data_IF_564953297212
#
_entry.id   IF_564953297212
#
_cell.length_a   1.000
_cell.length_b   1.000
_cell.length_c   1.000
_cell.angle_alpha   90.00
_cell.angle_beta   90.00
_cell.angle_gamma   90.00
#
_symmetry.space_group_name_H-M   'P 1'
#
loop_
_entity.id
_entity.type
_entity.pdbx_description
1 polymer ?
#
# COMPACT_ATOMS: atom_id res chain seq x y z
N UNK A 1 25.56 8.14 -30.44
CA UNK A 1 25.34 8.53 -28.87
C UNK A 1 24.22 9.28 -28.56
N UNK A 2 24.37 10.31 -29.15
CA UNK A 2 23.07 11.35 -29.01
C UNK A 2 21.64 10.30 -28.96
N UNK A 3 21.30 9.75 -30.21
CA UNK A 3 20.06 8.90 -30.51
C UNK A 3 19.73 7.80 -29.69
N UNK A 4 20.74 7.09 -29.23
CA UNK A 4 20.40 5.76 -28.28
C UNK A 4 20.43 6.43 -27.01
N UNK A 5 20.73 7.68 -26.66
CA UNK A 5 20.23 8.38 -24.72
C UNK A 5 18.70 8.78 -25.11
N UNK A 6 18.34 9.02 -26.21
CA UNK A 6 16.88 9.52 -25.89
C UNK A 6 16.57 8.51 -26.07
N UNK A 7 16.94 7.50 -26.97
CA UNK A 7 16.01 6.03 -27.32
C UNK A 7 16.02 5.78 -25.79
N UNK A 8 16.55 5.14 -25.26
CA UNK A 8 17.17 5.05 -23.55
C UNK A 8 15.91 5.94 -22.50
N UNK A 9 16.35 6.75 -22.73
CA UNK A 9 14.83 7.32 -21.48
C UNK A 9 13.68 8.03 -21.83
N UNK A 10 13.15 7.69 -23.46
CA UNK A 10 12.05 7.41 -24.12
C UNK A 10 11.49 6.12 -23.55
N UNK A 11 12.32 4.71 -23.84
CA UNK A 11 12.46 3.44 -23.03
C UNK A 11 11.93 3.16 -21.56
N UNK A 12 12.72 4.34 -20.81
CA UNK A 12 12.68 4.18 -19.65
C UNK A 12 11.35 5.00 -19.06
N UNK A 13 10.69 6.31 -19.59
CA UNK A 13 9.81 6.58 -19.85
C UNK A 13 8.73 5.93 -20.10
N UNK A 14 8.72 4.77 -21.10
CA UNK A 14 7.65 4.26 -21.65
C UNK A 14 7.61 2.58 -21.08
N UNK A 15 8.28 2.14 -20.56
CA UNK A 15 8.69 0.74 -19.34
C UNK A 15 7.70 1.19 -17.74
N UNK A 16 7.21 2.16 -18.04
CA UNK A 16 5.86 2.52 -16.94
C UNK A 16 4.85 1.79 -17.43
N UNK A 17 4.76 0.37 -17.14
CA UNK A 17 3.79 -0.31 -17.44
C UNK A 17 2.17 0.74 -16.78
N UNK A 18 0.67 0.31 -17.49
CA UNK A 18 0.00 0.85 -16.64
C UNK A 18 -0.18 0.23 -15.23
N UNK A 19 0.40 1.84 -14.54
CA UNK A 19 0.33 1.43 -13.38
C UNK A 19 -1.25 1.81 -12.93
N UNK A 20 -1.45 0.42 -12.71
CA UNK A 20 -3.01 0.77 -11.93
C UNK A 20 -2.94 0.65 -10.20
N UNK A 21 -3.19 1.93 -9.68
CA UNK A 21 -3.18 1.92 -8.41
C UNK A 21 -4.00 1.01 -7.83
N UNK A 22 -3.32 0.02 -7.07
CA UNK A 22 -3.94 -0.86 -6.34
C UNK A 22 -5.27 -1.43 -5.96
N UNK A 23 -5.87 -0.71 -5.78
CA UNK A 23 -7.22 -0.47 -4.83
C UNK A 23 -8.52 -0.40 -6.33
N UNK A 24 -7.98 -0.99 -7.40
CA UNK A 24 -9.25 -0.63 -8.63
C UNK A 24 -9.43 -1.99 -9.33
N UNK A 25 -7.92 -3.22 -9.01
CA UNK A 25 -8.15 -4.15 -9.67
C UNK A 25 -7.95 -5.21 -8.80
N UNK A 26 -7.82 -5.17 -7.33
CA UNK A 26 -8.38 -6.61 -6.80
C UNK A 26 -9.27 -6.60 -5.50
N UNK A 27 -9.48 -7.86 -5.16
CA UNK A 27 -10.72 -8.18 -4.28
C UNK A 27 -9.63 -8.21 -2.90
N UNK A 28 -9.73 -7.49 -2.47
CA UNK A 28 -8.64 -7.47 -0.70
C UNK A 28 -9.69 -8.29 0.10
N UNK A 29 -9.01 -9.02 0.80
CA UNK A 29 -9.58 -10.05 1.98
C UNK A 29 -8.59 -9.77 3.07
N UNK A 30 -9.19 -9.35 4.18
CA UNK A 30 -8.34 -8.71 5.25
C UNK A 30 -9.06 -9.97 6.14
N UNK A 31 -8.72 -10.93 6.59
CA UNK A 31 -9.27 -11.49 7.80
C UNK A 31 -8.33 -11.51 9.29
N UNK A 32 -9.14 -11.31 10.28
CA UNK A 32 -8.48 -10.95 11.73
C UNK A 32 -8.95 -12.16 12.90
N UNK A 33 -7.97 -12.87 13.15
CA UNK A 33 -8.43 -14.15 14.17
C UNK A 33 -8.12 -13.50 15.80
N UNK A 34 -9.16 -14.04 16.60
CA UNK A 34 -8.57 -13.71 17.99
C UNK A 34 -9.18 -15.54 18.63
N UNK A 35 -7.80 -15.61 19.25
CA UNK A 35 -7.90 -17.17 20.02
C UNK A 35 -8.20 -16.95 21.32
N UNK A 36 -9.29 -17.76 21.68
CA UNK A 36 -10.06 -17.28 23.01
C UNK A 36 -9.85 -19.43 23.66
N UNK A 37 -10.10 -19.78 24.94
CA UNK A 37 -9.60 -20.55 25.60
C UNK A 37 -10.73 -21.86 25.08
N UNK A 38 -12.07 -21.38 24.41
CA UNK A 38 -12.78 -22.31 23.99
C UNK A 38 -13.14 -22.44 22.64
N UNK A 39 -12.78 -21.04 22.13
CA UNK A 39 -13.46 -20.94 20.66
C UNK A 39 -12.66 -19.61 19.76
N UNK A 40 -12.50 -20.13 18.39
CA UNK A 40 -11.93 -18.88 17.59
C UNK A 40 -12.88 -17.69 17.24
N UNK A 41 -12.69 -16.72 16.80
CA UNK A 41 -13.40 -15.33 16.27
C UNK A 41 -12.74 -15.07 15.34
N UNK A 42 -13.15 -14.86 14.41
CA UNK A 42 -12.68 -14.42 13.30
C UNK A 42 -13.60 -12.78 12.97
N UNK A 43 -12.63 -11.79 12.06
CA UNK A 43 -13.61 -10.81 11.59
C UNK A 43 -13.00 -11.10 10.10
N UNK A 44 -13.53 -10.68 8.78
CA UNK A 44 -13.43 -10.59 7.50
C UNK A 44 -14.02 -9.11 6.91
N UNK A 45 -12.81 -8.66 6.42
CA UNK A 45 -13.32 -7.49 5.67
C UNK A 45 -12.90 -7.52 3.93
N UNK A 46 -13.72 -8.02 3.30
CA UNK A 46 -14.45 -7.96 2.05
C UNK A 46 -14.28 -6.70 1.24
N UNK A 47 -13.46 -5.98 0.67
CA UNK A 47 -13.63 -4.80 -0.22
C UNK A 47 -12.87 -5.48 -1.75
N UNK A 48 -13.97 -5.38 -2.62
CA UNK A 48 -14.10 -5.44 -4.19
C UNK A 48 -13.80 -4.17 -4.88
N UNK A 49 -12.23 -4.34 -5.30
CA UNK A 49 -11.76 -3.38 -6.36
C UNK A 49 -12.34 -3.08 -7.51
N UNK A 50 -12.54 -1.78 -8.04
CA UNK A 50 -13.63 -1.27 -8.98
C UNK A 50 -13.49 -2.10 -10.34
N UNK A 51 -12.56 -2.52 -10.49
CA UNK A 51 -12.47 -3.92 -11.73
C UNK A 51 -13.13 -4.82 -11.45
N UNK A 52 -12.90 -5.74 -10.36
CA UNK A 52 -13.81 -6.56 -10.14
C UNK A 52 -15.05 -6.62 -9.36
N UNK A 53 -15.69 -5.52 -8.92
CA UNK A 53 -17.16 -5.16 -8.28
C UNK A 53 -17.81 -5.17 -8.72
N UNK A 54 -18.26 -5.26 -10.07
CA UNK A 54 -19.25 -5.98 -10.86
C UNK A 54 -19.45 -7.30 -10.70
N UNK A 55 -18.33 -8.51 -10.94
CA UNK A 55 -18.25 -9.54 -10.51
C UNK A 55 -18.58 -9.90 -9.20
N UNK A 56 -18.33 -9.51 -8.64
CA UNK A 56 -18.45 -9.63 -7.11
C UNK A 56 -20.41 -9.33 -6.93
N UNK A 57 -20.82 -8.29 -7.08
CA UNK A 57 -21.98 -7.76 -6.90
C UNK A 57 -22.60 -8.72 -7.59
N UNK A 58 -23.15 -9.07 -9.24
CA UNK A 58 -23.83 -10.61 -9.84
C UNK A 58 -23.14 -11.73 -8.99
N UNK A 59 -22.74 -12.13 -8.26
CA UNK A 59 -22.36 -13.30 -7.31
C UNK A 59 -22.70 -13.18 -6.03
N UNK A 60 -23.47 -11.58 -5.67
CA UNK A 60 -24.28 -11.58 -4.13
C UNK A 60 -25.90 -12.04 -4.86
N UNK A 61 -25.89 -10.78 -5.65
CA UNK A 61 -26.96 -10.45 -6.32
C UNK A 61 -27.60 -11.46 -7.25
N UNK A 62 -28.25 -12.38 -6.94
CA UNK A 62 -28.64 -13.83 -7.62
C UNK A 62 -29.74 -14.02 -8.44
N UNK A 63 -31.03 -13.01 -7.85
CA UNK A 63 -32.32 -12.29 -9.01
C UNK A 63 -31.96 -11.30 -10.05
N UNK A 64 -30.75 -10.27 -9.60
CA UNK A 64 -30.32 -9.25 -10.29
C UNK A 64 -31.37 -7.89 -10.47
N UNK A 65 -32.03 -7.77 -9.45
CA UNK A 65 -32.89 -6.89 -8.97
C UNK A 65 -32.03 -5.30 -8.48
N UNK A 66 -30.68 -5.43 -8.10
CA UNK A 66 -30.05 -4.53 -7.88
C UNK A 66 -29.95 -3.73 -6.09
N UNK A 67 -30.09 -4.97 -5.67
CA UNK A 67 -30.95 -4.71 -4.32
C UNK A 67 -30.41 -5.98 -3.42
N UNK A 68 -28.97 -5.90 -2.85
CA UNK A 68 -28.52 -7.26 -2.04
C UNK A 68 -29.84 -7.54 -0.78
N UNK A 69 -30.31 -8.58 -0.98
CA UNK A 69 -31.70 -9.19 0.38
C UNK A 69 -30.95 -10.00 1.14
N UNK A 70 -31.51 -9.77 2.51
CA UNK A 70 -30.91 -10.51 3.62
C UNK A 70 -30.28 -11.86 3.21
N UNK A 71 -30.88 -12.80 2.43
CA UNK A 71 -30.98 -13.66 1.53
C UNK A 71 -29.84 -14.22 1.30
N UNK A 72 -29.67 -12.95 0.06
CA UNK A 72 -28.44 -13.73 -0.92
C UNK A 72 -27.21 -12.98 -0.49
N UNK A 73 -27.08 -11.76 1.15
CA UNK A 73 -26.16 -11.25 1.82
C UNK A 73 -25.38 -12.93 2.68
N UNK A 74 -27.12 -13.49 3.74
CA UNK A 74 -26.45 -14.87 4.33
C UNK A 74 -25.98 -15.61 3.21
N UNK A 75 -26.57 -16.29 2.42
CA UNK A 75 -25.76 -16.93 1.25
C UNK A 75 -24.65 -17.17 0.50
N UNK A 76 -24.44 -15.84 0.38
CA UNK A 76 -22.37 -14.99 0.06
C UNK A 76 -21.88 -15.51 1.41
N UNK A 77 -22.14 -14.71 2.16
CA UNK A 77 -21.08 -14.60 3.61
C UNK A 77 -20.81 -16.60 3.88
N UNK A 78 -22.00 -17.23 3.97
CA UNK A 78 -21.70 -18.72 3.99
C UNK A 78 -21.08 -19.24 2.94
N UNK A 79 -21.07 -18.93 1.60
CA UNK A 79 -19.91 -19.48 0.12
C UNK A 79 -18.92 -19.00 0.70
N UNK A 80 -18.70 -17.65 1.42
CA UNK A 80 -17.30 -17.49 1.56
C UNK A 80 -16.70 -17.94 2.39
N UNK A 81 -17.35 -18.59 3.54
CA UNK A 81 -16.74 -19.40 4.67
C UNK A 81 -16.88 -21.02 4.52
N UNK A 82 -17.86 -21.33 3.04
CA UNK A 82 -17.36 -22.39 2.73
C UNK A 82 -15.77 -22.62 1.94
N UNK A 83 -15.95 -21.42 1.54
CA UNK A 83 -14.07 -21.63 0.89
C UNK A 83 -13.08 -21.21 1.84
N UNK A 84 -12.99 -21.59 3.38
CA UNK A 84 -12.24 -21.12 4.26
C UNK A 84 -11.69 -22.89 5.02
N UNK A 85 -10.74 -23.47 5.30
CA UNK A 85 -10.15 -24.00 6.06
C UNK A 85 -9.40 -23.46 6.99
N UNK A 86 -10.05 -23.99 8.35
CA UNK A 86 -9.80 -23.62 10.04
C UNK A 86 -9.45 -24.90 10.52
N UNK A 87 -7.82 -25.13 10.78
CA UNK A 87 -7.48 -26.26 11.35
C UNK A 87 -7.23 -25.96 12.74
N UNK A 88 -7.52 -26.88 13.49
CA UNK A 88 -6.45 -26.50 15.25
C UNK A 88 -5.62 -28.21 15.26
N UNK A 89 -4.62 -28.41 15.44
CA UNK A 89 -3.90 -29.49 15.89
C UNK A 89 -4.41 -30.50 15.08
N UNK A 90 -4.37 -30.24 13.41
CA UNK A 90 -4.74 -31.41 12.69
C UNK A 90 -6.58 -31.52 12.61
N UNK A 91 -7.59 -30.98 13.30
CA UNK A 91 -8.83 -31.13 13.45
C UNK A 91 -9.36 -30.27 12.66
N UNK A 92 -10.52 -30.40 12.03
CA UNK A 92 -10.89 -29.05 10.95
C UNK A 92 -12.05 -28.64 11.65
N UNK A 93 -11.97 -27.27 12.02
CA UNK A 93 -13.34 -26.56 13.16
C UNK A 93 -14.58 -26.64 11.95
N UNK A 94 -15.88 -26.18 12.20
CA UNK A 94 -17.17 -25.80 12.09
C UNK A 94 -17.19 -24.34 12.28
N UNK A 95 -16.76 -23.58 10.93
CA UNK A 95 -16.80 -22.15 11.13
C UNK A 95 -18.57 -21.90 11.04
N UNK A 96 -18.58 -20.95 12.18
CA UNK A 96 -20.22 -20.62 12.43
C UNK A 96 -20.39 -19.28 11.95
N UNK A 97 -21.36 -18.71 10.98
CA UNK A 97 -21.59 -17.47 10.72
C UNK A 97 -22.47 -16.63 12.38
N UNK A 98 -21.48 -15.49 12.64
CA UNK A 98 -22.11 -14.42 13.58
C UNK A 98 -22.65 -13.66 13.31
N UNK A 99 -22.44 -12.54 12.75
CA UNK A 99 -22.90 -11.62 11.23
C UNK A 99 -22.20 -11.54 10.08
N UNK A 100 -22.95 -10.77 9.48
CA UNK A 100 -22.50 -10.44 7.83
C UNK A 100 -23.13 -8.95 7.60
N UNK A 101 -23.19 -8.07 7.27
CA UNK A 101 -23.19 -6.96 7.17
C UNK A 101 -22.44 -6.36 5.40
N UNK A 102 -23.11 -5.82 4.78
CA UNK A 102 -23.08 -5.53 3.12
C UNK A 102 -23.21 -4.16 3.11
N UNK A 103 -22.34 -3.22 2.20
CA UNK A 103 -22.57 -2.05 1.74
C UNK A 103 -23.52 -2.05 0.76
N UNK A 104 -24.02 -0.64 0.38
CA UNK A 104 -24.72 -0.28 -0.74
C UNK A 104 -23.73 -0.70 -1.79
N UNK A 105 -24.94 -1.35 -3.12
CA UNK A 105 -23.92 -1.47 -4.49
C UNK A 105 -23.28 -0.88 -5.12
N UNK A 106 -24.03 0.87 -5.01
CA UNK A 106 -23.37 1.68 -5.62
C UNK A 106 -21.72 2.25 -5.04
N UNK A 107 -21.52 2.00 -3.71
CA UNK A 107 -20.33 1.98 -2.60
C UNK A 107 -19.24 0.91 -3.24
N UNK A 108 -20.10 -0.43 -3.75
CA UNK A 108 -19.37 -1.09 -3.90
C UNK A 108 -18.65 -0.99 -5.40
N UNK A 109 -19.66 -0.23 -5.97
CA UNK A 109 -19.16 -0.28 -7.15
C UNK A 109 -17.97 1.05 -7.74
N UNK A 110 -17.97 1.70 -6.93
CA UNK A 110 -17.39 2.58 -6.20
C UNK A 110 -15.99 2.27 -5.80
N UNK A 111 -15.75 1.14 -5.37
CA UNK A 111 -14.58 0.02 -4.76
C UNK A 111 -14.85 0.63 -3.00
N UNK A 112 -15.39 1.25 -3.04
CA UNK A 112 -15.77 2.08 -1.19
C UNK A 112 -16.12 1.09 0.08
N UNK A 113 -16.83 0.28 -1.08
CA UNK A 113 -18.12 -0.75 -0.21
C UNK A 113 -17.33 -1.61 0.42
N UNK A 114 -17.37 -2.36 1.88
CA UNK A 114 -16.66 -2.83 2.49
C UNK A 114 -18.02 -3.93 3.20
N UNK A 115 -17.77 -5.45 2.57
CA UNK A 115 -18.37 -6.47 2.89
C UNK A 115 -17.75 -6.64 4.66
N UNK A 116 -18.71 -6.90 5.72
CA UNK A 116 -18.49 -7.53 6.99
C UNK A 116 -18.81 -8.76 7.20
N UNK A 117 -17.77 -9.33 7.47
CA UNK A 117 -17.69 -11.53 7.85
C UNK A 117 -17.89 -11.43 9.23
N UNK A 118 -18.33 -11.67 10.08
CA UNK A 118 -17.94 -12.52 11.92
C UNK A 118 -17.98 -13.92 11.83
N UNK A 119 -17.25 -14.84 11.88
CA UNK A 119 -17.48 -16.09 12.12
C UNK A 119 -17.46 -16.52 13.62
N UNK A 120 -17.36 -17.89 14.00
CA UNK A 120 -16.98 -18.15 15.22
C UNK A 120 -16.72 -19.73 15.02
N UNK A 121 -15.50 -20.33 15.67
CA UNK A 121 -15.26 -21.70 15.77
C UNK A 121 -14.77 -22.29 17.07
N UNK A 122 -15.79 -23.15 17.80
CA UNK A 122 -15.53 -23.63 18.43
C UNK A 122 -13.92 -24.72 18.44
N UNK A 123 -13.24 -24.29 19.60
CA UNK A 123 -11.64 -25.10 20.00
C UNK A 123 -12.14 -26.50 20.69
N UNK A 124 -11.97 -27.54 19.90
CA UNK A 124 -11.63 -28.40 20.86
C UNK A 124 -11.09 -29.05 21.95
N UNK A 125 -10.99 -29.54 23.17
CA UNK A 125 -10.03 -29.67 24.23
C UNK A 125 -8.60 -30.09 23.75
N UNK A 126 -7.79 -29.84 24.15
CA UNK A 126 -5.98 -29.89 23.84
C UNK A 126 -5.44 -29.72 24.41
N UNK A 127 -3.84 -30.03 23.93
CA UNK A 127 -2.93 -30.28 24.85
C UNK A 127 -2.13 -28.35 24.94
N UNK A 128 -1.17 -28.84 25.78
CA UNK A 128 -0.50 -26.65 26.15
C UNK A 128 -0.19 -26.24 24.76
N UNK A 129 0.61 -27.06 23.93
CA UNK A 129 1.26 -26.03 22.63
C UNK A 129 0.37 -27.06 21.49
N UNK A 130 -0.72 -25.49 20.97
CA UNK A 130 -1.50 -26.04 19.99
C UNK A 130 -1.10 -25.10 18.82
N UNK A 131 -1.81 -25.75 17.68
CA UNK A 131 -1.37 -25.24 16.42
C UNK A 131 -2.57 -25.16 15.28
N UNK A 132 -2.90 -23.61 14.93
CA UNK A 132 -4.36 -22.95 14.28
C UNK A 132 -3.64 -23.14 12.68
N UNK A 133 -4.30 -23.42 11.72
CA UNK A 133 -4.00 -23.17 10.35
C UNK A 133 -5.24 -22.35 9.65
N UNK A 134 -5.39 -21.62 9.23
CA UNK A 134 -6.30 -20.94 8.35
C UNK A 134 -6.00 -20.76 6.84
N UNK A 135 -6.16 -21.26 5.93
CA UNK A 135 -6.50 -21.73 4.86
C UNK A 135 -7.63 -20.53 3.82
N UNK A 136 -7.17 -19.75 2.86
CA UNK A 136 -8.43 -19.05 2.56
C UNK A 136 -8.51 -19.18 0.56
N UNK A 137 -9.62 -19.66 0.33
CA UNK A 137 -9.38 -20.38 -1.21
C UNK A 137 -10.49 -19.29 -2.21
N UNK A 138 -11.18 -18.65 -1.40
CA UNK A 138 -12.12 -17.88 -2.04
C UNK A 138 -11.72 -17.02 -2.74
N UNK A 139 -12.34 -16.92 -4.25
CA UNK A 139 -11.93 -15.80 -5.31
C UNK A 139 -10.14 -15.67 -5.86
N UNK A 140 -9.47 -17.05 -5.56
CA UNK A 140 -7.98 -17.26 -5.40
C UNK A 140 -7.39 -16.52 -6.67
N UNK A 141 -8.31 -16.05 -7.91
CA UNK A 141 -7.78 -16.10 -9.11
C UNK A 141 -7.48 -14.12 -8.95
N UNK A 142 -8.17 -13.63 -8.22
CA UNK A 142 -8.55 -11.91 -7.81
C UNK A 142 -8.47 -11.57 -6.35
N UNK A 143 -8.43 -12.38 -5.63
CA UNK A 143 -8.18 -11.84 -4.18
C UNK A 143 -6.41 -11.82 -3.82
N UNK A 144 -6.48 -10.56 -3.11
CA UNK A 144 -5.46 -9.75 -2.19
C UNK A 144 -5.75 -10.37 -0.97
N UNK A 145 -5.07 -11.45 0.04
CA UNK A 145 -5.29 -12.00 1.53
C UNK A 145 -4.61 -11.42 1.93
N UNK A 146 -4.75 -10.98 3.25
CA UNK A 146 -4.09 -10.17 4.40
C UNK A 146 -4.72 -11.13 5.46
N UNK A 147 -3.72 -11.75 6.34
CA UNK A 147 -3.90 -12.31 7.74
C UNK A 147 -3.38 -12.46 8.71
N UNK A 148 -4.16 -12.04 9.90
CA UNK A 148 -3.45 -11.42 11.43
C UNK A 148 -4.27 -12.20 12.58
N UNK A 149 -3.72 -12.44 13.82
CA UNK A 149 -4.31 -12.60 14.81
C UNK A 149 -4.17 -11.82 15.92
N UNK A 150 -4.83 -11.02 17.19
CA UNK A 150 -5.03 -10.14 17.36
C UNK A 150 -4.20 -10.76 18.95
N UNK A 151 -3.68 -10.08 19.82
CA UNK A 151 -2.96 -10.77 20.85
C UNK A 151 -3.99 -10.95 21.34
N UNK A 152 -4.09 -12.63 21.82
CA UNK A 152 -4.85 -12.61 23.23
C UNK A 152 -5.32 -11.56 24.24
N UNK A 153 -6.53 -11.57 24.69
CA UNK A 153 -6.71 -11.08 25.89
C UNK A 153 -6.69 -11.79 26.79
N UNK A 154 -6.63 -13.28 26.99
CA UNK A 154 -6.45 -14.10 27.66
C UNK A 154 -5.00 -14.29 28.24
N UNK A 155 -4.22 -14.13 29.57
CA UNK A 155 -3.06 -14.24 29.72
C UNK A 155 -2.73 -15.25 29.47
N UNK A 156 -3.68 -16.06 29.99
CA UNK A 156 -2.87 -18.18 29.67
C UNK A 156 -2.81 -18.24 28.02
N UNK A 157 -2.80 -17.77 26.93
CA UNK A 157 -2.93 -17.88 25.71
C UNK A 157 -1.59 -16.61 24.96
N UNK A 158 -0.58 -17.80 24.66
CA UNK A 158 0.68 -16.62 24.36
C UNK A 158 1.24 -17.57 23.37
N UNK A 159 0.83 -16.60 22.07
CA UNK A 159 1.53 -16.61 20.54
C UNK A 159 2.87 -17.25 21.21
N UNK A 160 2.84 -18.22 20.03
CA UNK A 160 4.89 -18.57 19.89
C UNK A 160 5.47 -18.20 18.40
N UNK A 161 4.40 -18.55 17.79
CA UNK A 161 5.35 -18.36 15.92
C UNK A 161 3.75 -18.05 15.24
N UNK A 162 3.80 -16.73 14.01
CA UNK A 162 2.96 -17.20 13.05
C UNK A 162 3.85 -17.18 11.28
N UNK A 163 3.33 -18.18 10.74
CA UNK A 163 3.87 -18.13 9.49
C UNK A 163 2.69 -17.96 8.44
N UNK A 164 3.26 -17.21 7.50
CA UNK A 164 2.46 -17.24 6.25
C UNK A 164 3.19 -17.48 5.08
N UNK A 165 2.26 -18.23 3.96
CA UNK A 165 3.06 -17.79 2.36
C UNK A 165 2.83 -16.53 1.97
N UNK A 166 3.59 -16.28 0.90
CA UNK A 166 3.81 -15.24 0.09
C UNK A 166 2.00 -14.06 -0.38
N UNK A 167 0.73 -15.14 -0.30
CA UNK A 167 -0.47 -14.76 -1.08
C UNK A 167 -0.79 -14.68 0.45
N UNK A 168 -0.61 -15.19 1.63
CA UNK A 168 -1.07 -14.70 2.97
C UNK A 168 -2.68 -15.57 2.61
N UNK A 169 -2.78 -16.07 2.05
CA UNK A 169 -4.57 -17.44 1.35
C UNK A 169 -3.50 -18.89 2.80
N UNK A 170 -2.65 -18.71 3.34
CA UNK A 170 -2.27 -19.95 4.11
C UNK A 170 -1.78 -19.05 5.39
N UNK A 171 -1.85 -19.31 6.46
CA UNK A 171 -1.90 -19.14 7.77
C UNK A 171 -1.56 -19.82 8.98
N UNK A 172 -0.22 -20.30 9.19
CA UNK A 172 -0.52 -20.83 10.52
C UNK A 172 -0.26 -20.13 12.10
N UNK A 173 -0.81 -20.29 13.13
CA UNK A 173 -0.60 -19.76 14.43
C UNK A 173 0.35 -20.87 15.35
N UNK A 174 1.18 -21.17 16.10
CA UNK A 174 1.39 -21.70 17.00
C UNK A 174 1.82 -21.07 18.48
N UNK A 175 0.32 -21.67 19.37
CA UNK A 175 0.24 -20.85 20.59
C UNK A 175 0.29 -21.71 21.62
N UNK A 176 0.56 -21.50 22.83
CA UNK A 176 0.66 -21.84 24.19
C UNK A 176 -0.63 -21.64 25.13
N UNK A 177 -1.68 -22.10 25.38
CA UNK A 177 -2.38 -22.50 26.03
C UNK A 177 -1.74 -22.50 28.15
N UNK A 178 -1.74 -22.21 28.63
CA UNK A 178 -0.68 -22.73 29.48
C UNK A 178 -1.96 -21.82 31.21
N UNK A 179 -2.01 -22.63 32.38
CA UNK A 179 -2.66 -22.09 33.17
C UNK A 179 -1.39 -21.27 34.47
N UNK A 180 -0.31 -21.10 34.20
CA UNK A 180 0.54 -20.82 35.06
C UNK A 180 1.26 -19.13 34.45
N UNK A 181 1.62 -18.54 35.70
CA UNK A 181 1.66 -16.83 35.73
C UNK A 181 3.44 -17.14 35.23
N UNK A 182 3.97 -16.37 34.10
CA UNK A 182 5.37 -15.91 33.78
C UNK A 182 5.71 -14.78 34.64
N UNK A 183 6.84 -15.11 35.21
CA UNK A 183 7.17 -14.00 35.83
C UNK A 183 8.03 -12.71 35.21
N UNK A 184 8.06 -11.28 35.58
CA UNK A 184 8.13 -10.60 34.50
C UNK A 184 9.81 -10.38 34.33
N UNK A 185 10.49 -10.71 33.65
CA UNK A 185 11.69 -10.62 33.07
C UNK A 185 12.20 -9.19 32.98
N UNK A 186 13.26 -8.35 33.46
CA UNK A 186 13.62 -7.30 32.64
C UNK A 186 14.13 -6.72 31.73
N UNK A 187 13.88 -7.52 30.59
CA UNK A 187 14.65 -7.67 28.89
C UNK A 187 13.10 -8.19 28.21
N UNK A 188 11.97 -7.75 28.52
CA UNK A 188 10.81 -8.25 28.01
C UNK A 188 10.53 -7.13 26.64
N UNK A 189 10.99 -5.93 26.63
CA UNK A 189 11.09 -5.14 25.40
C UNK A 189 11.86 -5.59 23.95
N UNK A 190 12.56 -6.12 24.43
CA UNK A 190 13.49 -7.00 23.03
C UNK A 190 12.87 -8.05 22.74
N UNK A 191 12.69 -8.78 23.20
CA UNK A 191 11.91 -10.41 23.06
C UNK A 191 10.35 -10.02 22.79
N UNK A 192 9.51 -9.07 23.27
CA UNK A 192 8.72 -8.56 22.56
C UNK A 192 8.56 -8.06 21.08
N UNK A 193 9.69 -7.14 21.54
CA UNK A 193 9.89 -6.53 19.67
C UNK A 193 9.92 -7.69 18.37
N UNK A 194 11.01 -8.87 19.29
CA UNK A 194 11.92 -9.71 18.36
C UNK A 194 10.57 -10.77 18.23
N UNK A 195 9.55 -10.72 18.85
CA UNK A 195 8.19 -11.93 18.48
C UNK A 195 7.29 -11.42 17.74
N UNK A 196 7.48 -9.97 17.96
CA UNK A 196 6.47 -8.67 17.14
C UNK A 196 7.03 -8.91 15.15
N UNK A 197 8.37 -8.98 15.13
CA UNK A 197 9.15 -8.61 13.68
C UNK A 197 9.08 -9.90 13.46
N UNK A 198 8.87 -10.75 13.92
CA UNK A 198 8.24 -12.32 13.60
C UNK A 198 6.72 -12.49 13.32
N UNK A 199 6.17 -11.97 13.88
CA UNK A 199 4.60 -12.38 14.09
C UNK A 199 4.21 -11.31 13.00
N UNK A 200 4.49 -9.94 12.77
CA UNK A 200 4.28 -9.28 11.50
C UNK A 200 4.26 -9.46 10.59
N UNK A 201 5.22 -10.51 10.25
CA UNK A 201 6.33 -11.14 8.75
C UNK A 201 6.85 -9.87 8.26
N UNK A 202 7.76 -9.32 9.41
CA UNK A 202 8.99 -8.47 8.74
C UNK A 202 9.16 -8.13 7.22
N UNK A 203 9.40 -9.35 6.72
CA UNK A 203 9.80 -9.22 5.21
C UNK A 203 8.50 -8.87 4.12
N UNK A 204 7.17 -9.25 4.68
CA UNK A 204 6.19 -8.99 3.94
C UNK A 204 5.77 -7.67 4.02
N UNK A 205 6.00 -6.80 5.04
CA UNK A 205 5.90 -5.29 5.33
C UNK A 205 6.94 -4.21 4.77
N UNK A 206 8.31 -5.25 4.60
CA UNK A 206 8.93 -4.74 4.09
C UNK A 206 8.49 -4.44 2.37
N UNK A 207 8.12 -5.82 2.14
CA UNK A 207 7.90 -5.99 0.47
C UNK A 207 6.97 -4.76 -0.19
N UNK A 208 5.75 -4.71 1.07
CA UNK A 208 4.66 -3.73 0.95
C UNK A 208 5.17 -2.63 0.37
N UNK A 209 5.96 -1.83 1.75
CA UNK A 209 6.81 -0.53 1.46
C UNK A 209 7.26 -0.42 0.43
N UNK A 210 8.40 -1.17 -0.57
CA UNK A 210 8.47 -1.33 -1.65
C UNK A 210 7.65 -1.50 -2.70
N UNK A 211 6.56 -2.19 -2.55
CA UNK A 211 5.62 -1.91 -3.75
C UNK A 211 5.01 -0.83 -4.04
N UNK A 212 4.47 -0.61 -2.99
CA UNK A 212 4.01 0.82 -2.33
C UNK A 212 4.56 1.99 -3.35
N UNK A 213 6.06 2.03 -3.16
CA UNK A 213 6.36 2.67 -4.01
C UNK A 213 6.51 2.70 -5.40
N UNK A 214 6.88 1.58 -6.16
CA UNK A 214 7.09 1.34 -7.11
C UNK A 214 5.95 0.97 -8.00
N UNK A 215 4.83 0.73 -7.41
CA UNK A 215 3.43 0.99 -7.63
C UNK A 215 2.76 2.00 -7.55
N UNK A 216 3.31 3.01 -6.31
CA UNK A 216 2.06 4.08 -6.52
C UNK A 216 2.98 5.40 -7.76
N UNK A 217 2.31 5.31 -8.65
CA UNK A 217 3.03 6.24 -9.88
C UNK A 217 2.77 7.70 -9.59
N UNK A 218 1.60 8.17 -8.20
CA UNK A 218 2.13 9.53 -7.39
C UNK A 218 3.28 9.55 -6.79
N UNK A 219 4.09 9.00 -6.03
CA UNK A 219 5.01 8.50 -5.54
C UNK A 219 6.48 8.21 -6.18
N UNK A 220 6.56 7.90 -7.36
CA UNK A 220 6.78 7.74 -8.66
C UNK A 220 7.59 9.31 -9.27
N UNK A 221 5.99 9.81 -9.41
CA UNK A 221 6.28 11.13 -10.31
C UNK A 221 6.53 12.40 -9.18
N UNK A 222 6.45 11.96 -7.90
CA UNK A 222 6.73 13.28 -7.07
C UNK A 222 8.31 13.50 -7.32
N UNK A 223 8.65 11.78 -6.99
CA UNK A 223 10.21 11.96 -6.72
C UNK A 223 10.68 11.93 -8.00
N UNK A 224 10.31 11.62 -8.80
CA UNK A 224 10.99 11.68 -10.50
C UNK A 224 10.83 13.57 -10.75
N UNK A 225 10.48 14.35 -10.05
CA UNK A 225 9.87 15.75 -10.11
C UNK A 225 11.15 16.48 -9.20
N UNK A 226 11.65 15.85 -8.36
CA UNK A 226 12.21 16.08 -7.37
C UNK A 226 13.91 15.98 -7.75
N UNK A 227 13.79 14.83 -8.46
CA UNK A 227 14.85 14.44 -8.97
C UNK A 227 15.72 15.37 -10.06
N UNK A 228 14.66 15.77 -10.98
CA UNK A 228 14.79 16.82 -12.72
C UNK A 228 15.99 17.59 -12.49
N UNK A 229 15.67 18.56 -11.24
CA UNK A 229 16.27 20.11 -10.69
C UNK A 229 18.19 19.25 -9.71
N UNK A 230 17.98 18.18 -9.45
CA UNK A 230 18.86 18.08 -8.14
C UNK A 230 20.53 17.91 -8.68
N UNK A 231 20.42 17.94 -10.27
CA UNK A 231 21.94 18.17 -10.89
C UNK A 231 22.22 19.54 -10.53
N UNK A 232 21.35 20.71 -10.79
CA UNK A 232 21.53 22.23 -11.06
C UNK A 232 21.58 22.61 -10.06
N UNK A 233 22.22 23.73 -9.74
CA UNK A 233 22.24 24.92 -8.73
C UNK A 233 21.33 25.89 -9.02
N UNK A 234 21.16 26.19 -8.27
CA UNK A 234 19.88 27.55 -8.11
C UNK A 234 20.46 29.13 -8.08
N UNK A 235 20.43 29.78 -9.53
CA UNK A 235 20.58 31.06 -9.60
C UNK A 235 19.67 31.98 -9.58
N UNK A 236 19.48 32.34 -8.53
CA UNK A 236 18.53 33.37 -8.17
C UNK A 236 17.06 32.30 -8.89
N UNK A 237 16.17 32.80 -9.32
CA UNK A 237 14.83 32.42 -10.05
C UNK A 237 15.40 31.00 -11.25
N UNK A 238 16.28 31.10 -11.39
CA UNK A 238 16.91 29.80 -12.64
C UNK A 238 17.73 28.89 -12.27
N UNK A 239 17.30 27.71 -13.12
CA UNK A 239 18.17 26.84 -12.31
C UNK A 239 19.55 27.20 -13.82
N UNK A 240 20.76 27.07 -13.06
CA UNK A 240 21.67 27.46 -13.45
C UNK A 240 23.01 26.13 -13.24
N UNK A 241 23.97 25.73 -14.22
CA UNK A 241 25.35 25.17 -13.99
C UNK A 241 25.23 23.87 -12.94
N UNK A 242 25.88 22.81 -13.27
CA UNK A 242 25.59 21.38 -12.85
C UNK A 242 26.80 21.33 -11.66
N UNK A 243 26.17 20.75 -10.29
CA UNK A 243 27.05 20.28 -9.48
C UNK A 243 28.08 18.92 -9.33
N UNK A 244 27.71 18.17 -10.65
CA UNK A 244 28.03 16.45 -10.89
C UNK A 244 27.66 15.54 -9.05
N UNK A 245 27.96 14.70 -9.19
CA UNK A 245 27.64 13.53 -8.13
C UNK A 245 27.75 13.80 -6.58
N UNK A 246 29.25 14.57 -6.98
CA UNK A 246 29.58 14.69 -5.48
C UNK A 246 28.65 15.98 -4.42
N UNK A 247 28.06 17.44 -5.56
CA UNK A 247 27.09 17.63 -4.92
C UNK A 247 25.76 17.30 -4.73
N UNK A 248 25.23 16.81 -5.89
CA UNK A 248 24.21 16.47 -6.02
C UNK A 248 23.44 14.97 -5.27
N UNK A 249 24.29 13.69 -4.74
CA UNK A 249 23.80 12.51 -4.24
C UNK A 249 23.62 12.99 -2.65
N UNK A 250 24.39 13.66 -1.52
CA UNK A 250 24.08 13.78 -0.07
C UNK A 250 22.54 14.63 -0.34
N UNK A 251 22.30 16.21 -1.17
CA UNK A 251 21.20 16.70 -1.32
C UNK A 251 20.12 15.70 -1.27
N UNK A 252 20.27 14.65 -2.34
CA UNK A 252 19.20 14.16 -2.98
C UNK A 252 19.17 13.15 -1.26
N UNK A 253 20.15 12.78 -1.23
CA UNK A 253 19.66 11.60 -0.04
C UNK A 253 19.11 12.09 0.70
N UNK A 254 19.58 13.67 1.47
CA UNK A 254 18.37 14.26 2.70
C UNK A 254 17.29 14.49 2.03
N UNK A 255 17.07 14.86 0.92
CA UNK A 255 15.69 14.89 0.44
C UNK A 255 14.49 13.86 0.70
N UNK A 256 14.98 12.42 0.41
CA UNK A 256 14.53 11.19 0.06
C UNK A 256 14.44 10.69 1.75
N UNK A 257 15.50 10.89 2.16
CA UNK A 257 15.32 10.93 4.52
C UNK A 257 14.23 11.25 4.88
N UNK A 258 14.17 13.03 4.40
CA UNK A 258 13.28 14.19 5.21
C UNK A 258 11.91 13.40 4.63
N UNK A 259 11.46 13.14 3.70
CA UNK A 259 10.49 12.45 3.21
C UNK A 259 10.01 11.51 3.96
N UNK A 260 10.97 10.26 4.07
CA UNK A 260 10.75 8.92 4.68
C UNK A 260 10.39 9.38 6.23
N UNK A 261 10.99 10.32 6.74
CA UNK A 261 10.69 10.93 8.45
C UNK A 261 9.42 11.20 8.38
N UNK A 262 8.68 12.26 7.39
CA UNK A 262 7.49 13.10 7.24
C UNK A 262 6.73 11.81 7.04
N UNK A 263 6.72 11.18 6.33
CA UNK A 263 5.77 9.90 6.00
C UNK A 263 5.81 9.39 7.09
N UNK A 264 6.50 8.50 7.82
CA UNK A 264 6.72 7.78 9.30
C UNK A 264 6.00 8.40 10.44
N UNK A 265 5.68 9.77 10.92
CA UNK A 265 5.53 10.46 11.73
C UNK A 265 3.75 10.24 11.20
N UNK A 266 3.50 10.55 10.03
CA UNK A 266 2.11 10.63 10.14
C UNK A 266 1.00 9.43 9.67
N UNK A 267 1.86 8.63 9.23
CA UNK A 267 1.75 6.87 9.22
C UNK A 267 1.38 6.60 10.77
N UNK A 268 2.32 6.41 11.56
CA UNK A 268 2.36 6.23 12.95
C UNK A 268 1.22 6.89 13.76
N UNK A 269 1.43 8.14 13.52
CA UNK A 269 -0.40 9.15 14.09
C UNK A 269 -1.19 8.38 13.82
N UNK A 270 -1.51 7.96 11.97
CA UNK A 270 -2.70 7.70 11.98
C UNK A 270 -2.93 6.48 12.22
N UNK A 271 -1.61 5.22 12.07
CA UNK A 271 -1.95 3.97 12.86
C UNK A 271 -2.17 3.71 14.00
N UNK A 272 -1.92 4.48 14.94
CA UNK A 272 -2.55 4.73 16.45
C UNK A 272 -4.18 5.41 16.79
N UNK A 273 -4.67 5.78 15.47
CA UNK A 273 -6.23 6.30 15.34
C UNK A 273 -6.50 7.59 16.27
N UNK A 274 -4.51 8.10 16.14
CA UNK A 274 -4.87 9.40 16.80
C UNK A 274 -5.06 11.01 15.68
N UNK A 275 -4.66 10.31 13.89
CA UNK A 275 -5.47 11.11 13.12
C UNK A 275 -6.31 10.70 12.45
N UNK A 276 -7.03 11.06 11.84
CA UNK A 276 -8.51 10.78 10.96
C UNK A 276 -9.02 11.29 9.88
N UNK A 277 -8.05 11.20 8.57
CA UNK A 277 -8.96 12.40 7.81
C UNK A 277 -9.12 11.34 6.75
N UNK A 278 -10.39 12.38 6.05
CA UNK A 278 -10.69 11.59 5.03
C UNK A 278 -10.06 12.09 3.63
N UNK A 279 -10.06 10.58 3.12
CA UNK A 279 -8.96 10.24 2.07
C UNK A 279 -8.90 11.16 0.61
N UNK A 280 -9.77 11.57 0.24
CA UNK A 280 -10.20 12.65 -0.29
C UNK A 280 -9.62 13.91 -0.49
N UNK A 281 -9.16 14.78 0.55
CA UNK A 281 -8.29 15.92 0.99
C UNK A 281 -6.88 15.83 1.19
N UNK A 282 -6.82 14.17 1.55
CA UNK A 282 -5.52 13.49 1.25
C UNK A 282 -4.64 13.47 -0.33
N UNK A 283 -5.81 12.79 -0.54
CA UNK A 283 -5.12 12.60 -2.41
C UNK A 283 -5.07 13.85 -3.09
N UNK A 284 -6.12 14.75 -3.01
CA UNK A 284 -5.68 16.23 -3.51
C UNK A 284 -4.67 16.90 -2.95
N UNK A 285 -4.22 17.04 -1.48
CA UNK A 285 -2.89 17.68 -0.94
C UNK A 285 -1.49 16.92 -2.07
N UNK A 286 -1.89 15.33 -1.88
CA UNK A 286 -0.93 14.40 -2.72
C UNK A 286 -0.62 14.95 -4.01
N UNK A 287 -1.59 15.05 -4.81
CA UNK A 287 -1.48 15.70 -6.32
C UNK A 287 -1.19 17.18 -6.25
N UNK A 288 -1.56 18.00 -5.24
CA UNK A 288 -0.87 19.31 -5.53
C UNK A 288 0.45 19.41 -5.31
N UNK A 289 1.32 18.27 -3.92
CA UNK A 289 2.74 18.20 -3.72
C UNK A 289 3.43 17.77 -4.87
N UNK A 290 2.75 17.06 -5.80
CA UNK A 290 3.40 16.97 -7.26
C UNK A 290 3.67 18.21 -8.11
N UNK A 291 2.54 18.48 -8.37
CA UNK A 291 2.42 19.63 -8.82
C UNK A 291 3.26 20.81 -8.38
N UNK A 292 3.89 21.04 -7.04
CA UNK A 292 4.30 21.92 -6.51
C UNK A 292 5.78 21.51 -6.48
N UNK A 293 6.08 20.21 -6.61
CA UNK A 293 7.67 19.58 -7.22
C UNK A 293 7.96 19.88 -8.53
N UNK A 294 7.10 19.90 -9.00
CA UNK A 294 6.58 19.62 -11.00
C UNK A 294 7.45 21.20 -11.07
N UNK A 295 6.59 22.43 -10.74
CA UNK A 295 6.88 23.95 -10.73
C UNK A 295 8.26 24.24 -10.36
N UNK A 296 8.71 23.43 -8.89
CA UNK A 296 10.34 24.00 -8.71
C UNK A 296 11.12 22.97 -9.88
N UNK A 297 10.80 21.98 -10.25
CA UNK A 297 11.53 21.51 -11.38
C UNK A 297 11.78 22.34 -12.28
N UNK A 298 10.84 23.58 -12.77
CA UNK A 298 10.78 24.56 -13.89
C UNK A 298 11.53 25.53 -13.23
N UNK A 299 11.35 26.26 -12.03
CA UNK A 299 11.90 27.35 -11.40
C UNK A 299 12.18 27.03 -10.10
N UNK A 300 13.09 27.35 -9.66
CA UNK A 300 13.93 27.36 -8.32
C UNK A 300 12.98 27.75 -7.16
N UNK A 301 11.66 27.57 -6.50
CA UNK A 301 10.70 27.82 -5.66
C UNK A 301 11.31 28.33 -4.41
N UNK A 302 12.11 26.78 -3.62
CA UNK A 302 11.97 26.98 -2.60
C UNK A 302 14.06 26.38 -2.40
N UNK A 303 15.13 26.94 -3.14
CA UNK A 303 16.03 26.57 -2.70
C UNK A 303 16.69 26.13 -1.96
N UNK A 304 17.74 25.30 -1.27
CA UNK A 304 18.06 25.05 -0.03
C UNK A 304 17.32 24.75 0.92
N UNK A 305 15.82 24.45 0.73
CA UNK A 305 14.69 24.04 1.47
C UNK A 305 13.84 23.00 1.43
N UNK A 306 14.76 22.35 -0.04
CA UNK A 306 13.85 21.16 -0.30
C UNK A 306 13.73 19.75 0.43
N UNK A 307 14.36 19.72 1.73
CA UNK A 307 14.45 19.12 2.09
C UNK A 307 13.55 18.73 3.63
N UNK A 308 13.33 20.46 4.00
CA UNK A 308 12.21 20.85 4.64
C UNK A 308 10.74 20.54 3.98
N UNK A 309 10.39 20.70 2.70
CA UNK A 309 9.39 20.60 1.98
C UNK A 309 9.16 19.18 1.79
N UNK A 310 10.19 18.16 1.28
CA UNK A 310 9.90 17.09 1.14
C UNK A 310 9.68 16.38 2.39
N UNK A 311 10.06 16.41 3.78
CA UNK A 311 9.46 16.53 5.18
C UNK A 311 7.88 16.78 5.37
N UNK A 312 7.92 18.15 4.60
CA UNK A 312 5.96 17.98 4.83
C UNK A 312 5.61 17.72 3.94
N UNK A 313 5.56 17.24 2.48
CA UNK A 313 5.00 16.93 1.94
C UNK A 313 4.70 15.28 2.24
N UNK A 314 6.18 14.30 3.18
CA UNK A 314 6.11 13.14 3.33
C UNK A 314 4.64 13.26 4.46
N UNK A 315 4.76 13.99 5.27
CA UNK A 315 3.84 13.81 6.24
C UNK A 315 2.33 14.10 5.91
N UNK A 316 1.80 14.85 4.46
CA UNK A 316 0.94 14.51 3.58
C UNK A 316 0.63 13.26 2.78
N UNK A 317 1.53 12.50 2.91
CA UNK A 317 1.56 10.88 1.68
C UNK A 317 1.37 10.06 2.64
N UNK A 318 2.37 10.18 4.38
CA UNK A 318 1.69 9.23 5.09
C UNK A 318 0.35 9.17 5.98
N UNK A 319 -0.51 10.07 5.54
CA UNK A 319 -1.88 9.99 6.23
C UNK A 319 -2.83 9.06 5.40
N UNK A 320 -2.33 8.82 3.98
CA UNK A 320 -3.04 8.54 2.64
C UNK A 320 -3.15 6.66 3.05
N UNK A 321 -1.77 5.99 3.77
CA UNK A 321 -1.56 4.63 4.34
C UNK A 321 -2.23 3.96 5.99
N UNK A 322 -2.53 5.10 6.38
CA UNK A 322 -2.37 4.97 8.01
C UNK A 322 -3.85 4.11 8.15
N UNK A 323 -4.96 3.97 7.83
CA UNK A 323 -6.00 3.53 7.68
C UNK A 323 -6.32 1.94 7.45
N UNK A 324 -5.49 2.19 6.49
CA UNK A 324 -5.33 0.88 5.75
C UNK A 324 -4.26 -0.66 7.44
N UNK A 325 -3.70 0.15 7.70
CA UNK A 325 -2.39 -0.10 8.56
C UNK A 325 -2.94 -0.50 10.28
N UNK A 326 -3.90 1.12 10.31
CA UNK A 326 -4.85 0.66 11.60
C UNK A 326 -5.78 -0.62 11.36
N UNK A 327 -6.35 -0.96 10.04
CA UNK A 327 -7.22 -1.94 10.04
C UNK A 327 -6.81 -3.56 10.30
N UNK A 328 -5.47 -3.46 10.10
CA UNK A 328 -5.03 -4.89 10.82
C UNK A 328 -4.85 -5.11 12.13
N UNK A 329 -5.12 -4.48 13.43
CA UNK A 329 -5.51 -5.27 14.47
C UNK A 329 -4.25 -5.45 15.09
N UNK A 330 -3.39 -4.66 14.73
CA UNK A 330 -1.80 -5.28 14.98
C UNK A 330 -2.39 -4.71 16.89
N UNK A 331 -1.45 -5.04 17.43
CA UNK A 331 -0.41 -5.19 19.13
C UNK A 331 0.40 -4.06 18.72
N UNK A 332 0.42 -3.33 20.07
CA UNK A 332 1.69 -1.95 19.78
C UNK A 332 2.68 -1.90 19.62
N UNK A 333 3.43 -3.24 19.52
CA UNK A 333 4.91 -3.71 19.56
C UNK A 333 4.89 -4.40 18.00
N UNK A 334 3.97 -4.81 17.38
CA UNK A 334 3.72 -5.43 16.11
C UNK A 334 3.71 -4.18 15.39
N UNK A 335 2.93 -3.24 15.48
CA UNK A 335 2.23 -1.70 14.90
C UNK A 335 3.48 -0.76 14.71
N UNK A 336 4.43 -0.84 15.81
CA UNK A 336 6.00 -0.55 15.60
C UNK A 336 6.97 -1.64 14.69
N UNK A 337 6.79 -2.53 14.85
CA UNK A 337 7.76 -3.59 13.81
C UNK A 337 7.40 -3.51 12.21
N UNK A 338 6.14 -3.28 12.16
CA UNK A 338 5.17 -2.94 10.93
C UNK A 338 5.42 -1.99 9.96
N UNK A 339 5.59 -0.74 11.18
CA UNK A 339 5.52 0.46 10.61
C UNK A 339 6.85 0.62 10.31
N UNK A 340 8.47 0.23 11.17
CA UNK A 340 9.70 -0.16 11.13
C UNK A 340 9.71 -0.41 9.84
N UNK A 341 9.40 -1.70 8.88
CA UNK A 341 9.39 -2.55 8.12
C UNK A 341 9.39 -1.90 7.11
N UNK A 342 7.66 -1.50 6.90
CA UNK A 342 7.27 -0.42 6.10
C UNK A 342 7.98 0.16 4.97
N UNK A 343 8.49 1.36 6.34
CA UNK A 343 9.22 2.60 5.80
C UNK A 343 10.48 2.42 5.56
N UNK A 344 11.63 1.30 5.91
CA UNK A 344 12.21 0.59 5.63
C UNK A 344 12.47 -0.08 4.19
N UNK A 345 10.93 -0.54 3.75
CA UNK A 345 10.97 -0.47 2.19
C UNK A 345 10.77 0.57 1.18
N UNK A 346 10.19 1.50 1.92
CA UNK A 346 9.95 2.54 1.23
C UNK A 346 11.28 3.17 0.67
N UNK A 347 11.50 3.44 1.81
CA UNK A 347 13.08 4.29 2.03
C UNK A 347 14.23 3.56 1.00
N UNK A 348 14.28 2.17 1.00
CA UNK A 348 14.79 1.12 -0.06
C UNK A 348 14.45 1.11 -1.85
N UNK A 349 13.08 1.17 -1.60
CA UNK A 349 12.77 1.32 -3.32
C UNK A 349 13.01 3.02 -3.47
N UNK A 350 12.81 3.74 -2.80
CA UNK A 350 13.34 5.11 -3.34
C UNK A 350 14.42 5.41 -3.52
N UNK A 351 15.94 4.60 -2.71
CA UNK A 351 17.14 4.31 -3.08
C UNK A 351 17.47 4.19 -4.42
N UNK A 352 16.59 2.75 -4.63
CA UNK A 352 17.03 2.45 -5.79
C UNK A 352 16.63 3.39 -7.11
N UNK A 353 15.30 3.83 -6.95
CA UNK A 353 14.70 4.59 -8.35
C UNK A 353 16.31 5.98 -8.20
N UNK A 354 16.75 6.40 -7.32
CA UNK A 354 17.61 7.30 -7.12
C UNK A 354 18.84 6.98 -7.89
N UNK A 355 19.09 5.79 -7.20
CA UNK A 355 20.94 5.17 -7.69
C UNK A 355 20.46 4.65 -9.49
N UNK A 356 18.97 4.69 -9.99
CA UNK A 356 18.81 4.36 -11.15
C UNK A 356 18.79 5.56 -12.22
N UNK A 357 18.24 6.62 -11.57
CA UNK A 357 17.92 7.66 -12.23
C UNK A 357 19.06 8.63 -12.43
N UNK A 358 19.57 8.84 -11.42
CA UNK A 358 20.54 9.83 -10.92
C UNK A 358 21.64 9.84 -11.80
N UNK A 359 22.71 8.69 -12.19
CA UNK A 359 23.42 8.76 -13.05
C UNK A 359 23.17 9.09 -14.55
N UNK A 360 21.75 9.29 -14.69
CA UNK A 360 21.40 9.15 -16.18
C UNK A 360 21.73 11.02 -16.19
N UNK A 361 20.63 11.37 -15.46
CA UNK A 361 20.23 12.74 -15.32
C UNK A 361 21.71 13.69 -15.21
N UNK A 362 22.67 13.00 -14.26
CA UNK A 362 23.94 13.87 -14.17
C UNK A 362 24.59 14.35 -15.34
N UNK A 363 25.06 12.92 -15.89
CA UNK A 363 25.58 12.31 -17.24
C UNK A 363 24.66 13.46 -18.40
N UNK A 364 23.64 13.55 -18.28
CA UNK A 364 22.40 14.19 -19.40
C UNK A 364 22.86 16.02 -19.33
N UNK A 365 22.97 16.30 -17.73
CA UNK A 365 23.18 18.02 -17.25
C UNK A 365 24.24 18.47 -17.90
N UNK A 366 25.52 17.54 -18.70
CA UNK A 366 26.21 17.99 -19.29
C UNK A 366 25.84 18.29 -20.83
N UNK A 367 24.52 18.08 -20.72
CA UNK A 367 24.22 18.34 -22.93
C UNK A 367 23.09 19.25 -22.96
N UNK A 368 22.67 19.75 -24.10
CA UNK A 368 21.64 20.76 -24.42
C UNK A 368 20.24 19.95 -23.97
N UNK A 369 20.59 18.09 -24.30
CA UNK A 369 19.50 17.93 -24.15
C UNK A 369 18.68 17.56 -22.71
N UNK A 370 19.18 17.96 -21.43
CA UNK A 370 19.30 18.02 -19.90
C UNK A 370 17.88 19.09 -19.86
N UNK A 371 17.90 20.62 -20.55
CA UNK A 371 17.04 21.32 -20.31
C UNK A 371 15.74 20.71 -20.85
N UNK A 372 15.36 20.30 -22.10
CA UNK A 372 14.17 19.81 -22.56
C UNK A 372 13.49 18.23 -21.81
N UNK A 373 14.52 17.41 -21.19
CA UNK A 373 14.31 16.32 -20.73
C UNK A 373 13.80 16.57 -19.06
N UNK A 374 14.21 17.76 -18.70
CA UNK A 374 13.57 18.70 -17.11
C UNK A 374 12.61 19.08 -17.57
N UNK A 375 12.42 19.91 -18.18
CA UNK A 375 10.57 20.75 -19.05
C UNK A 375 10.22 20.10 -19.38
N UNK A 376 10.02 18.82 -20.00
CA UNK A 376 9.21 18.32 -20.31
C UNK A 376 8.43 16.75 -19.25
N UNK A 377 9.75 16.44 -18.26
CA UNK A 377 9.43 16.07 -17.38
C UNK A 377 8.39 16.48 -16.55
N UNK A 378 8.62 17.61 -15.74
CA UNK A 378 8.08 18.51 -15.17
C UNK A 378 6.62 19.23 -15.57
N UNK A 379 6.71 19.13 -17.37
CA UNK A 379 5.46 19.22 -17.75
C UNK A 379 4.19 18.40 -17.53
N UNK A 380 4.66 16.72 -18.01
CA UNK A 380 4.11 15.79 -17.87
C UNK A 380 3.74 15.20 -16.45
N UNK A 381 4.69 15.57 -15.16
CA UNK A 381 4.15 15.54 -14.05
C UNK A 381 3.13 16.49 -13.40
N UNK A 382 3.10 18.12 -14.35
CA UNK A 382 2.46 18.85 -13.48
C UNK A 382 1.15 18.51 -14.35
N UNK A 383 0.90 18.07 -16.06
CA UNK A 383 -0.44 17.67 -16.27
C UNK A 383 -1.43 16.83 -15.32
N UNK A 384 -0.51 15.68 -15.50
CA UNK A 384 -0.72 14.79 -14.71
C UNK A 384 -1.45 14.58 -12.92
N UNK A 385 -0.59 15.92 -12.70
CA UNK A 385 -1.10 16.18 -11.09
C UNK A 385 -2.88 17.11 -11.51
N UNK A 386 -2.68 18.01 -12.22
CA UNK A 386 -3.76 18.98 -12.38
C UNK A 386 -5.19 17.94 -13.03
N UNK A 387 -4.56 17.00 -13.26
CA UNK A 387 -5.71 15.85 -14.40
C UNK A 387 -6.31 15.08 -13.19
N UNK A 388 -5.66 14.77 -11.67
CA UNK A 388 -5.90 13.96 -10.45
C UNK A 388 -6.34 15.21 -9.66
N UNK A 389 -6.21 16.47 -9.76
CA UNK A 389 -7.01 16.91 -8.52
C UNK A 389 -7.97 17.66 -9.14
N UNK A 390 -8.02 17.85 -10.33
CA UNK A 390 -9.98 17.88 -11.29
C UNK A 390 -10.66 16.29 -11.20
N UNK A 391 -9.91 15.02 -11.08
CA UNK A 391 -10.71 13.77 -11.38
C UNK A 391 -11.01 13.62 -9.30
N UNK A 392 -10.57 14.27 -8.56
CA UNK A 392 -10.56 14.17 -7.25
C UNK A 392 -11.48 15.03 -6.77
N UNK A 393 -11.66 16.34 -7.10
CA UNK A 393 -12.15 17.39 -6.49
C UNK A 393 -13.77 17.33 -7.28
N UNK A 394 -13.84 17.39 -8.74
CA UNK A 394 -14.96 16.77 -9.33
C UNK A 394 -15.99 15.83 -9.93
N UNK A 395 -15.34 15.03 -9.08
CA UNK A 395 -15.65 13.18 -9.69
C UNK A 395 -15.62 13.05 -10.55
N UNK A 396 -14.42 13.37 -11.51
CA UNK A 396 -14.58 13.26 -13.19
C UNK A 396 -14.09 11.65 -13.28
N UNK A 397 -14.36 10.73 -14.32
CA UNK A 397 -13.45 9.53 -14.47
C UNK A 397 -12.63 10.05 -14.65
N UNK A 398 -11.18 8.54 -14.65
CA UNK A 398 -10.22 9.12 -14.75
C UNK A 398 -10.06 9.44 -16.21
N UNK A 399 -9.49 10.51 -16.19
CA UNK A 399 -8.82 11.18 -17.59
C UNK A 399 -7.81 10.83 -17.41
N UNK A 400 -6.65 10.65 -16.83
CA UNK A 400 -5.56 10.41 -17.19
C UNK A 400 -5.08 8.67 -17.64
N UNK A 401 -6.26 7.81 -17.04
CA UNK A 401 -6.01 6.55 -17.05
C UNK A 401 -6.45 6.38 -18.88
N UNK A 402 -7.84 6.95 -19.18
CA UNK A 402 -8.30 7.18 -20.68
C UNK A 402 -7.75 7.74 -21.57
N UNK A 403 -6.80 8.61 -21.24
CA UNK A 403 -5.58 9.11 -22.54
C UNK A 403 -4.39 8.38 -22.46
N UNK A 404 -4.18 7.49 -21.40
CA UNK A 404 -2.67 6.57 -21.22
C UNK A 404 -3.72 5.38 -22.16
N UNK A 405 -4.81 4.73 -21.76
CA UNK A 405 -5.15 3.79 -22.48
C UNK A 405 -5.40 3.79 -24.26
N UNK A 406 -6.07 5.05 -24.47
CA UNK A 406 -6.24 5.53 -26.08
C UNK A 406 -5.01 5.72 -26.58
N UNK A 407 -3.42 6.23 -25.53
CA UNK A 407 -2.35 6.59 -26.29
C UNK A 407 -1.67 5.22 -26.84
N UNK A 408 -1.54 4.01 -25.81
CA UNK A 408 -1.45 2.32 -25.64
C UNK A 408 -1.77 1.78 -26.96
N UNK A 409 -3.53 2.51 -27.35
CA UNK A 409 -4.26 1.64 -28.62
C UNK A 409 -3.31 2.07 -29.58
N UNK A 410 -3.36 3.78 -29.58
CA UNK A 410 -3.14 4.25 -30.86
C UNK A 410 -1.40 3.80 -31.18
N UNK A 411 -0.51 3.26 -30.36
CA UNK A 411 0.94 3.06 -30.46
C UNK A 411 0.79 1.58 -30.60
N UNK A 412 -0.15 0.93 -30.09
CA UNK A 412 -0.07 -0.64 -30.74
C UNK A 412 -0.82 -0.68 -32.06
N UNK A 413 -1.75 0.40 -32.62
CA UNK A 413 -1.97 0.45 -34.01
C UNK A 413 -0.85 0.63 -34.93
N UNK A 414 -0.84 1.56 -34.60
CA UNK A 414 0.78 2.01 -35.48
C UNK A 414 1.92 1.07 -35.61
N UNK A 415 2.34 0.09 -34.55
CA UNK A 415 3.21 -1.14 -34.48
C UNK A 415 2.88 -2.19 -35.49
N UNK A 416 0.89 -2.16 -35.73
CA UNK A 416 0.55 -3.57 -36.59
C UNK A 416 -0.07 -3.10 -37.57
N UNK A 417 -0.11 -1.82 -38.16
CA UNK A 417 0.12 -1.22 -39.37
C UNK A 417 1.38 -1.04 -40.17
N UNK A 418 2.62 -1.22 -39.73
CA UNK A 418 3.39 -1.22 -40.59
C UNK A 418 4.06 -2.49 -40.98
#
# INVERSE_FOLDING_TARGET
>A
MKAWLIAAVTILLLLGGPAFAHRLDEYLEATILSVEKDHVQASMRLIPGVAVSSSVITSIDSDGDGILSAAEQSAYAERVLGDLSLTVDGNRLMLKLVSASFPKVEEMREGLGEIHIEFRADLPPGGANRRLILENHHQVRKAAYLVNCLVPSDHDIRIVSQTRNEQQSFYQLDYVQAGVPSAPLPLQWWTNFRGAMSAVGFPSMFRLGMQHIAEGTDHLLFLLALLLPAPLIAAGARWAGATGVRGSLPRILKIVTAFTIGHSITLALAAWGLVHVPSQPIEVLIAVSILVSAMHALRPLFPGKEAAIAAFFGLIHGLAFGATLSALGLGPWERVAGILAFNLGIETMQLIVVATVMPVLILMSRTGAYAFCRVGGALVAGVASVGWIAERLFHLPNLAGVVANNMAHYAIWIVSHR
#
